data_IF_378067312161
#
_entry.id   IF_378067312161
#
_cell.length_a   1.000
_cell.length_b   1.000
_cell.length_c   1.000
_cell.angle_alpha   90.00
_cell.angle_beta   90.00
_cell.angle_gamma   90.00
#
_symmetry.space_group_name_H-M   'P 1'
#
loop_
_entity.id
_entity.type
_entity.pdbx_description
1 polymer ?
#
# COMPACT_ATOMS: atom_id res chain seq x y z
N UNK A 1 56.32 0.55 10.85
CA UNK A 1 55.97 1.41 12.01
C UNK A 1 54.83 0.20 12.71
N UNK A 2 55.47 -0.47 13.10
CA UNK A 2 54.74 -1.89 13.82
C UNK A 2 53.49 -1.78 15.45
N UNK A 3 52.46 -1.54 15.45
CA UNK A 3 52.48 -3.35 16.29
C UNK A 3 51.22 -3.41 16.13
N UNK A 4 50.34 -4.52 16.75
CA UNK A 4 49.74 -5.32 16.39
C UNK A 4 47.99 -5.41 17.14
N UNK A 5 47.20 -6.74 16.82
CA UNK A 5 45.84 -6.71 17.70
C UNK A 5 46.78 -7.39 18.98
N UNK A 6 45.70 -6.73 19.94
CA UNK A 6 45.42 -7.54 21.10
C UNK A 6 44.12 -8.32 22.07
N UNK A 7 44.11 -9.18 22.01
CA UNK A 7 42.62 -9.66 22.70
C UNK A 7 42.17 -9.51 24.49
N UNK A 8 41.20 -8.67 24.91
CA UNK A 8 40.03 -9.32 25.63
C UNK A 8 41.19 -9.35 27.15
N UNK A 9 40.27 -9.09 28.17
CA UNK A 9 39.51 -9.89 29.35
C UNK A 9 38.27 -8.92 29.23
N UNK A 10 36.88 -10.26 29.95
CA UNK A 10 35.79 -9.55 30.56
C UNK A 10 36.23 -9.36 31.81
N UNK A 11 35.05 -8.25 32.88
CA UNK A 11 35.50 -8.12 34.10
C UNK A 11 33.91 -9.73 34.55
N UNK A 12 35.37 -10.39 35.04
CA UNK A 12 34.95 -11.51 36.20
C UNK A 12 33.79 -11.08 37.37
N UNK A 13 33.16 -11.44 37.99
CA UNK A 13 32.68 -11.73 39.12
C UNK A 13 32.95 -11.32 40.20
N UNK A 14 32.30 -10.29 41.06
CA UNK A 14 31.75 -10.80 42.21
C UNK A 14 31.57 -9.95 43.64
N UNK A 15 30.67 -9.88 44.34
CA UNK A 15 29.65 -9.86 45.80
C UNK A 15 28.94 -8.46 45.41
N UNK A 16 27.87 -8.65 46.68
CA UNK A 16 28.06 -8.95 48.01
C UNK A 16 26.50 -9.34 48.32
N UNK A 17 26.49 -10.21 48.77
CA UNK A 17 25.32 -10.72 49.84
C UNK A 17 24.88 -10.03 50.41
N UNK A 18 23.12 -8.88 50.85
CA UNK A 18 22.84 -8.72 51.55
C UNK A 18 21.42 -9.48 51.76
N UNK A 19 21.37 -10.19 52.85
CA UNK A 19 20.01 -10.74 53.21
C UNK A 19 18.69 -9.57 53.57
N UNK A 20 17.71 -9.46 52.72
CA UNK A 20 16.65 -9.34 52.39
C UNK A 20 15.95 -10.08 53.16
N UNK A 21 14.61 -10.25 54.02
CA UNK A 21 14.10 -11.34 54.75
C UNK A 21 13.39 -11.74 53.99
N UNK A 22 12.71 -13.25 53.93
CA UNK A 22 11.72 -13.63 53.13
C UNK A 22 10.46 -13.79 54.11
N UNK A 23 9.64 -12.93 53.30
CA UNK A 23 7.97 -12.50 54.26
C UNK A 23 7.30 -13.68 53.42
N UNK A 24 6.70 -14.50 54.82
CA UNK A 24 6.24 -16.11 53.72
C UNK A 24 4.63 -15.86 53.92
N UNK A 25 4.22 -14.37 53.55
CA UNK A 25 2.60 -14.44 53.33
C UNK A 25 2.62 -13.37 51.41
N UNK A 26 2.80 -14.09 50.65
CA UNK A 26 2.20 -14.01 49.36
C UNK A 26 0.94 -13.44 49.43
N UNK A 27 1.14 -12.64 47.78
CA UNK A 27 1.82 -12.37 46.19
C UNK A 27 1.45 -11.80 45.86
N UNK A 28 2.00 -11.53 44.64
CA UNK A 28 1.81 -11.49 42.99
C UNK A 28 2.87 -10.41 42.54
N UNK A 29 4.18 -10.30 41.93
CA UNK A 29 4.68 -9.86 40.72
C UNK A 29 4.55 -8.38 40.96
N UNK A 30 5.65 -7.98 40.81
CA UNK A 30 6.12 -6.34 40.40
C UNK A 30 5.86 -6.52 38.86
N UNK A 31 4.91 -5.81 38.29
CA UNK A 31 4.72 -5.88 36.81
C UNK A 31 5.76 -4.94 36.35
N UNK A 32 6.72 -5.91 35.67
CA UNK A 32 7.85 -5.14 34.71
C UNK A 32 7.04 -5.08 33.49
N UNK A 33 6.61 -3.66 32.93
CA UNK A 33 5.96 -3.29 31.87
C UNK A 33 7.42 -2.80 30.43
N UNK A 34 7.78 -4.13 29.86
CA UNK A 34 8.08 -4.03 28.68
C UNK A 34 7.11 -3.76 27.43
N UNK A 35 7.44 -3.23 27.08
CA UNK A 35 6.11 -3.84 25.13
C UNK A 35 7.05 -1.96 24.69
N UNK A 36 7.54 -2.73 23.38
CA UNK A 36 7.06 -2.11 22.34
C UNK A 36 7.27 -3.54 21.17
N UNK A 37 5.90 -4.18 21.08
CA UNK A 37 5.86 -5.38 20.03
C UNK A 37 4.56 -4.99 19.74
N UNK A 38 3.83 -3.95 19.15
CA UNK A 38 2.93 -3.86 18.24
C UNK A 38 3.01 -3.31 16.98
N UNK A 39 4.18 -2.48 16.44
CA UNK A 39 3.93 -1.78 15.16
C UNK A 39 5.05 -2.35 14.41
N UNK A 40 5.91 -3.58 15.15
CA UNK A 40 6.57 -3.80 14.08
C UNK A 40 6.31 -5.18 13.23
N UNK A 41 5.36 -6.10 13.60
CA UNK A 41 4.97 -6.82 13.09
C UNK A 41 3.63 -6.72 11.84
N UNK A 42 3.71 -5.92 11.09
CA UNK A 42 2.97 -5.96 9.86
C UNK A 42 4.24 -6.48 9.11
N UNK A 43 4.47 -7.71 8.74
CA UNK A 43 5.34 -9.09 8.39
C UNK A 43 5.33 -7.41 6.91
N UNK A 44 6.87 -7.92 6.96
CA UNK A 44 7.63 -7.55 5.52
C UNK A 44 7.49 -8.73 4.78
N UNK A 45 5.95 -8.89 4.56
CA UNK A 45 6.25 -9.89 3.20
C UNK A 45 6.87 -9.04 2.12
N UNK A 46 7.87 -9.72 1.25
CA UNK A 46 8.53 -8.98 0.17
C UNK A 46 7.28 -8.44 -0.53
N UNK A 47 7.75 -6.88 -0.50
CA UNK A 47 6.73 -6.19 -1.49
C UNK A 47 6.55 -6.29 -2.56
N UNK A 48 5.46 -7.15 -3.08
CA UNK A 48 5.55 -7.46 -4.23
C UNK A 48 4.84 -6.11 -4.95
N UNK A 49 5.15 -5.74 -6.20
CA UNK A 49 4.63 -4.43 -6.99
C UNK A 49 3.29 -4.50 -6.82
N UNK A 50 2.69 -3.89 -6.95
CA UNK A 50 1.33 -3.76 -7.42
C UNK A 50 0.76 -2.82 -8.65
N UNK A 51 0.70 -3.97 -9.63
CA UNK A 51 0.29 -2.72 -11.06
C UNK A 51 -1.35 -2.13 -10.82
N UNK A 52 -1.09 -0.74 -10.95
CA UNK A 52 -2.42 0.03 -11.22
C UNK A 52 -2.87 0.20 -12.52
N UNK A 53 -4.10 0.37 -12.80
CA UNK A 53 -4.87 0.68 -13.60
C UNK A 53 -5.21 2.45 -13.71
N UNK A 54 -5.05 2.88 -14.21
CA UNK A 54 -6.25 4.44 -14.33
C UNK A 54 -7.23 4.45 -15.23
N UNK A 55 -8.52 4.46 -14.71
CA UNK A 55 -9.86 4.97 -15.99
C UNK A 55 -10.35 6.37 -15.67
N UNK A 56 -9.62 7.13 -16.84
CA UNK A 56 -9.81 8.34 -17.01
C UNK A 56 -8.29 9.09 -16.88
N UNK A 57 -8.22 10.02 -17.57
CA UNK A 57 -7.13 10.99 -17.85
C UNK A 57 -7.55 12.36 -17.46
N UNK A 58 -8.47 12.61 -16.53
CA UNK A 58 -8.41 14.40 -16.36
C UNK A 58 -8.05 14.68 -15.15
N UNK A 59 -8.38 15.41 -14.22
CA UNK A 59 -7.38 16.39 -13.09
C UNK A 59 -7.47 15.36 -12.33
N UNK A 60 -8.35 14.55 -11.36
CA UNK A 60 -8.81 13.38 -10.52
C UNK A 60 -7.22 12.83 -10.78
N UNK A 61 -7.60 11.94 -11.66
CA UNK A 61 -6.71 11.04 -12.69
C UNK A 61 -4.83 11.36 -11.95
N UNK A 62 -4.80 12.84 -12.77
CA UNK A 62 -3.38 13.01 -12.58
C UNK A 62 -3.07 13.17 -10.69
N UNK A 63 -3.89 13.43 -10.25
CA UNK A 63 -3.74 13.39 -8.76
C UNK A 63 -3.18 12.13 -7.94
N UNK A 64 -4.22 11.08 -8.59
CA UNK A 64 -3.82 9.68 -8.02
C UNK A 64 -2.46 8.94 -9.24
N UNK A 65 -2.22 9.97 -10.34
CA UNK A 65 -0.87 9.23 -10.67
C UNK A 65 0.09 10.11 -9.99
N UNK A 66 -0.35 11.05 -9.50
CA UNK A 66 1.05 11.85 -8.80
C UNK A 66 1.37 11.33 -7.54
N UNK A 67 0.26 11.18 -6.52
CA UNK A 67 0.52 10.28 -5.20
C UNK A 67 0.74 8.99 -5.46
N UNK A 68 0.04 7.67 -6.28
CA UNK A 68 0.68 6.82 -6.78
C UNK A 68 2.43 6.55 -6.82
N UNK A 69 3.13 7.14 -7.25
CA UNK A 69 4.98 7.32 -7.08
C UNK A 69 5.20 7.63 -6.15
N UNK A 70 4.76 7.73 -5.00
CA UNK A 70 4.98 8.20 -3.90
C UNK A 70 4.34 6.89 -3.06
N UNK A 71 4.30 6.01 -3.26
CA UNK A 71 3.63 4.51 -2.73
C UNK A 71 4.85 3.24 -2.71
N UNK A 72 5.29 2.82 -2.01
CA UNK A 72 6.23 2.32 -2.25
C UNK A 72 5.10 0.42 -2.38
N UNK A 73 5.88 -0.15 -3.70
CA UNK A 73 5.68 -0.92 -3.87
C UNK A 73 4.25 -0.82 -4.93
N UNK A 74 3.68 0.55 -5.40
CA UNK A 74 2.58 0.55 -6.43
C UNK A 74 3.11 1.31 -8.03
N UNK A 75 2.65 0.42 -8.83
CA UNK A 75 3.35 1.06 -10.20
C UNK A 75 1.98 0.96 -11.24
N UNK A 76 1.98 2.72 -11.95
CA UNK A 76 0.79 2.78 -12.73
C UNK A 76 1.28 2.37 -13.82
N UNK A 77 0.96 0.59 -14.35
CA UNK A 77 1.11 0.31 -15.60
C UNK A 77 0.25 0.67 -17.08
N UNK A 78 -1.24 1.26 -16.70
CA UNK A 78 -2.07 1.14 -17.32
C UNK A 78 -2.85 2.93 -17.60
N UNK A 79 -2.97 3.39 -18.41
CA UNK A 79 -4.59 4.09 -17.95
C UNK A 79 -5.34 3.81 -19.54
N UNK A 80 -6.61 4.62 -19.41
CA UNK A 80 -7.88 3.94 -20.42
C UNK A 80 -8.91 5.47 -20.38
N UNK A 81 -9.24 6.15 -21.62
CA UNK A 81 -9.27 7.01 -21.91
C UNK A 81 -9.80 7.10 -23.25
N UNK A 82 -11.29 7.41 -23.62
CA UNK A 82 -12.30 7.37 -24.98
C UNK A 82 -11.04 8.02 -25.83
N UNK A 83 -10.63 9.18 -25.45
CA UNK A 83 -9.97 10.40 -26.62
C UNK A 83 -8.47 9.99 -25.93
N UNK A 84 -8.03 9.80 -27.79
CA UNK A 84 -6.53 9.43 -28.28
C UNK A 84 -5.93 10.60 -27.54
N UNK A 85 -6.27 11.75 -27.83
CA UNK A 85 -5.37 12.94 -27.76
C UNK A 85 -5.05 13.14 -26.15
N UNK A 86 -6.21 13.12 -25.17
CA UNK A 86 -5.67 13.71 -24.10
C UNK A 86 -4.80 11.99 -23.15
N UNK A 87 -5.44 10.72 -23.88
CA UNK A 87 -4.94 9.76 -23.43
C UNK A 87 -2.72 9.54 -23.55
N UNK A 88 -2.83 10.06 -24.71
CA UNK A 88 -1.34 10.29 -25.18
C UNK A 88 -0.63 11.36 -24.45
N UNK A 89 -1.21 12.85 -24.22
CA UNK A 89 -0.47 13.40 -23.48
C UNK A 89 -0.48 12.95 -21.97
N UNK A 90 -1.26 12.39 -20.86
CA UNK A 90 -1.73 11.92 -19.81
C UNK A 90 -0.69 10.84 -19.88
N UNK A 91 -0.62 10.20 -20.71
CA UNK A 91 0.56 8.36 -20.60
C UNK A 91 1.71 8.93 -20.66
N UNK A 92 1.75 10.09 -21.80
CA UNK A 92 3.89 10.60 -21.77
C UNK A 92 3.92 11.30 -20.80
N UNK A 93 2.95 12.14 -19.96
CA UNK A 93 3.41 12.91 -19.12
C UNK A 93 3.78 12.58 -17.31
N UNK A 94 2.78 11.22 -17.21
CA UNK A 94 3.23 10.23 -15.94
C UNK A 94 3.63 9.15 -16.31
N UNK A 95 4.48 8.90 -17.75
CA UNK A 95 5.11 8.19 -18.08
C UNK A 95 4.53 6.42 -17.87
N UNK A 96 3.34 6.17 -18.24
CA UNK A 96 2.25 5.05 -18.66
C UNK A 96 2.60 4.46 -19.55
N UNK A 97 3.28 3.16 -19.71
CA UNK A 97 2.90 2.44 -21.25
C UNK A 97 1.68 1.82 -21.52
N UNK A 98 1.02 1.18 -21.00
CA UNK A 98 -0.58 0.59 -21.20
C UNK A 98 -1.44 2.14 -21.31
N UNK A 99 -1.88 2.15 -22.64
CA UNK A 99 -2.45 3.33 -23.15
C UNK A 99 -4.21 2.33 -23.83
N UNK A 100 -5.05 2.70 -23.05
CA UNK A 100 -6.48 1.98 -24.32
C UNK A 100 -7.36 3.33 -24.01
N UNK A 101 -8.09 2.91 -25.58
CA UNK A 101 -9.22 3.66 -25.52
C UNK A 101 -10.36 3.34 -25.08
N UNK A 102 -10.45 2.05 -24.49
CA UNK A 102 -11.50 1.31 -24.04
C UNK A 102 -11.07 0.56 -22.57
N UNK A 103 -11.32 1.42 -21.95
CA UNK A 103 -11.24 1.12 -19.88
C UNK A 103 -11.47 -1.09 -20.35
N UNK A 104 -12.81 -1.47 -21.14
CA UNK A 104 -12.46 -2.90 -20.96
C UNK A 104 -11.39 -3.82 -21.40
N UNK A 105 -10.88 -3.24 -22.03
CA UNK A 105 -9.51 -4.11 -22.30
C UNK A 105 -8.25 -3.82 -21.71
N UNK A 106 -8.62 -2.89 -20.82
CA UNK A 106 -7.62 -2.13 -19.70
C UNK A 106 -7.86 -3.37 -18.36
N UNK A 107 -9.15 -3.93 -18.47
CA UNK A 107 -9.90 -4.61 -17.41
C UNK A 107 -9.10 -6.32 -17.71
N UNK A 108 -9.18 -6.39 -19.06
CA UNK A 108 -8.47 -7.76 -19.56
C UNK A 108 -7.15 -8.52 -19.32
N UNK A 109 -6.39 -7.46 -19.06
CA UNK A 109 -4.67 -7.17 -18.49
C UNK A 109 -4.93 -7.92 -17.23
N UNK A 110 -4.10 -9.23 -16.72
CA UNK A 110 -3.68 -10.34 -16.09
C UNK A 110 -3.21 -9.41 -15.04
N UNK A 111 -2.30 -9.21 -15.62
CA UNK A 111 -1.15 -8.18 -14.56
C UNK A 111 -1.67 -6.92 -13.71
N UNK A 112 -2.66 -6.18 -14.14
CA UNK A 112 -3.18 -5.31 -13.82
C UNK A 112 -4.46 -5.95 -11.97
N UNK A 113 -3.97 -5.53 -10.89
CA UNK A 113 -4.13 -6.13 -9.74
C UNK A 113 -5.66 -4.79 -9.14
N UNK A 114 -5.42 -3.64 -9.51
CA UNK A 114 -6.24 -2.38 -8.83
C UNK A 114 -6.13 -1.84 -9.77
N UNK A 115 -7.45 -1.26 -10.06
CA UNK A 115 -8.02 0.14 -10.52
C UNK A 115 -8.49 1.30 -10.16
N UNK A 116 -8.33 2.73 -10.53
CA UNK A 116 -8.35 3.92 -9.90
C UNK A 116 -9.04 4.46 -10.99
N UNK A 117 -10.41 4.67 -10.35
CA UNK A 117 -11.54 5.44 -11.51
C UNK A 117 -11.54 6.61 -11.42
N UNK A 118 -11.19 7.20 -12.09
CA UNK A 118 -11.28 8.81 -11.91
C UNK A 118 -11.68 9.45 -13.62
N UNK A 119 -13.00 8.36 -13.62
CA UNK A 119 -14.17 8.96 -14.77
C UNK A 119 -15.20 10.12 -14.48
N UNK A 120 -16.30 10.21 -15.14
CA UNK A 120 -17.37 10.97 -15.19
C UNK A 120 -17.85 10.36 -13.78
N UNK A 121 -19.20 11.08 -13.28
CA UNK A 121 -19.77 10.84 -12.15
C UNK A 121 -20.72 9.30 -12.73
N UNK A 122 -21.41 9.77 -13.87
CA UNK A 122 -22.50 8.82 -13.93
C UNK A 122 -21.76 7.36 -14.56
N UNK A 123 -20.34 6.95 -14.91
CA UNK A 123 -19.84 5.64 -15.27
C UNK A 123 -18.96 4.92 -14.18
N UNK A 124 -19.29 5.78 -12.79
CA UNK A 124 -18.66 5.15 -12.00
C UNK A 124 -19.34 4.04 -11.29
N UNK A 125 -20.44 3.63 -11.45
CA UNK A 125 -20.97 2.33 -10.98
C UNK A 125 -21.01 1.35 -12.28
N UNK A 126 -21.17 1.49 -13.33
CA UNK A 126 -20.72 0.55 -14.33
C UNK A 126 -19.43 0.40 -14.52
N UNK A 127 -18.78 1.12 -14.37
CA UNK A 127 -16.91 0.69 -14.08
C UNK A 127 -16.95 -0.23 -13.04
N UNK A 128 -17.04 0.34 -12.18
CA UNK A 128 -16.78 -0.08 -10.56
C UNK A 128 -17.27 -2.08 -10.86
N UNK A 129 -18.51 -2.17 -11.11
CA UNK A 129 -19.42 -3.54 -11.29
C UNK A 129 -18.45 -4.18 -12.23
N UNK A 130 -18.14 -3.89 -13.56
CA UNK A 130 -16.87 -4.62 -14.34
C UNK A 130 -16.05 -4.17 -14.22
N UNK A 131 -15.20 -4.12 -13.33
CA UNK A 131 -14.31 -4.29 -12.48
C UNK A 131 -13.94 -4.83 -11.47
N UNK A 132 -14.76 -5.22 -10.63
CA UNK A 132 -15.11 -6.16 -9.59
C UNK A 132 -15.74 -7.65 -10.32
N UNK A 133 -16.38 -7.92 -11.62
CA UNK A 133 -16.59 -8.94 -12.33
C UNK A 133 -15.34 -9.30 -12.69
N UNK A 134 -14.12 -8.29 -13.46
CA UNK A 134 -12.85 -8.67 -14.01
C UNK A 134 -11.98 -8.79 -12.87
N UNK A 135 -12.46 -9.55 -11.81
CA UNK A 135 -11.61 -9.64 -10.82
C UNK A 135 -10.70 -8.48 -10.29
N UNK A 136 -10.62 -7.43 -10.17
CA UNK A 136 -9.57 -6.38 -10.23
C UNK A 136 -10.14 -5.71 -8.61
N UNK A 137 -9.34 -5.38 -8.22
CA UNK A 137 -9.71 -3.72 -6.87
C UNK A 137 -10.38 -3.00 -7.06
N UNK A 138 -11.00 -2.27 -6.94
CA UNK A 138 -11.43 -0.81 -7.11
C UNK A 138 -10.95 -0.04 -6.48
N UNK A 139 -10.69 1.33 -6.42
CA UNK A 139 -10.92 2.43 -5.95
C UNK A 139 -11.65 3.38 -6.85
N UNK A 140 -12.78 3.58 -6.32
CA UNK A 140 -13.33 4.63 -6.97
C UNK A 140 -13.81 5.94 -6.20
N UNK A 141 -13.75 6.97 -7.15
CA UNK A 141 -13.37 8.29 -6.86
C UNK A 141 -14.83 9.03 -6.04
N UNK A 142 -14.82 9.81 -5.84
CA UNK A 142 -16.56 10.16 -5.14
C UNK A 142 -17.09 11.32 -6.02
N UNK A 143 -18.26 11.21 -6.23
CA UNK A 143 -19.76 10.07 -5.35
C UNK A 143 -19.23 8.80 -5.91
N UNK A 144 -19.95 7.49 -4.73
CA UNK A 144 -19.54 6.50 -5.78
C UNK A 144 -20.30 6.13 -6.79
N UNK A 145 -21.56 6.94 -7.02
CA UNK A 145 -22.68 6.87 -7.71
C UNK A 145 -23.19 7.89 -7.88
N UNK A 146 -24.01 7.47 -9.10
CA UNK A 146 -25.38 9.06 -8.81
C UNK A 146 -26.71 8.72 -7.83
N UNK A 147 -27.10 7.88 -7.31
CA UNK A 147 -28.01 7.59 -6.40
C UNK A 147 -28.32 6.06 -6.20
N UNK A 148 -29.41 6.05 -5.27
CA UNK A 148 -28.76 4.52 -4.04
C UNK A 148 -29.28 3.24 -4.98
N UNK A 149 -30.28 3.25 -5.49
CA UNK A 149 -30.40 2.16 -6.78
C UNK A 149 -29.16 1.67 -7.34
N UNK A 150 -28.12 2.45 -7.99
CA UNK A 150 -27.02 2.15 -8.50
C UNK A 150 -25.27 1.84 -7.52
N UNK A 151 -26.15 2.10 -5.85
CA UNK A 151 -25.27 1.55 -4.64
C UNK A 151 -25.82 -0.19 -4.55
N UNK A 152 -26.52 -0.18 -4.63
CA UNK A 152 -26.95 -1.28 -4.18
C UNK A 152 -26.82 -2.47 -5.13
N UNK A 153 -26.79 -2.31 -6.26
CA UNK A 153 -26.06 -3.26 -7.60
C UNK A 153 -24.63 -4.05 -7.65
#
# INVERSE_FOLDING_TARGET
>A
MAAPAVSVPLPTNSRRVMAGSFDPFNGSETRQQSTPLRTAMIRASAMRTVQVGLIGSGFVSAIHAAALKTVPGAVVAAVASPSQARLARFAAEHSIPGRFTDYRRLLELDEIEVVVIGAPNDLHAEITVAAAEAGKHVICEKPLCLNLAEADS
#
